data_IF_558237793832
#
_entry.id   IF_558237793832
#
_cell.length_a   1.000
_cell.length_b   1.000
_cell.length_c   1.000
_cell.angle_alpha   90.00
_cell.angle_beta   90.00
_cell.angle_gamma   90.00
#
_symmetry.space_group_name_H-M   'P 1'
#
loop_
_entity.id
_entity.type
_entity.pdbx_description
1 polymer ?
#
# COMPACT_ATOMS: atom_id res chain seq x y z
N UNK A 1 -6.24 -19.82 -9.93
CA UNK A 1 -6.32 -19.26 -11.12
C UNK A 1 -5.14 -18.10 -11.59
N UNK A 2 -4.87 -18.75 -13.02
CA UNK A 2 -3.81 -17.48 -13.71
C UNK A 2 -4.29 -16.33 -14.19
N UNK A 3 -4.08 -15.10 -13.93
CA UNK A 3 -4.70 -13.92 -14.02
C UNK A 3 -3.88 -12.77 -14.64
N UNK A 4 -4.22 -12.31 -15.57
CA UNK A 4 -3.30 -10.99 -16.36
C UNK A 4 -3.73 -9.51 -15.98
N UNK A 5 -3.12 -9.17 -15.25
CA UNK A 5 -3.64 -7.67 -14.72
C UNK A 5 -3.27 -6.66 -15.93
N UNK A 6 -4.88 -5.92 -16.17
CA UNK A 6 -4.32 -4.91 -17.08
C UNK A 6 -4.77 -3.86 -16.71
N UNK A 7 -5.07 -3.29 -15.57
CA UNK A 7 -5.22 -2.39 -14.99
C UNK A 7 -4.48 -2.67 -13.41
N UNK A 8 -3.80 -2.01 -13.08
CA UNK A 8 -2.92 -2.05 -11.51
C UNK A 8 -3.36 -0.53 -10.70
N UNK A 9 -4.07 -0.56 -9.28
CA UNK A 9 -3.89 0.10 -8.60
C UNK A 9 -4.07 1.92 -9.34
N UNK A 10 -4.86 2.10 -10.05
CA UNK A 10 -5.49 3.12 -11.09
C UNK A 10 -6.55 3.67 -11.23
N UNK A 11 -6.37 5.17 -10.93
CA UNK A 11 -7.81 5.85 -11.29
C UNK A 11 -8.84 5.93 -12.21
N UNK A 12 -10.02 5.64 -12.23
CA UNK A 12 -9.99 6.21 -13.91
C UNK A 12 -11.39 5.20 -13.92
N UNK A 13 -12.45 5.50 -14.99
CA UNK A 13 -13.57 4.46 -15.23
C UNK A 13 -13.45 3.18 -16.12
N UNK A 14 -12.02 3.39 -16.95
CA UNK A 14 -11.78 2.11 -17.54
C UNK A 14 -12.18 1.38 -18.51
N UNK A 15 -13.11 2.08 -18.80
CA UNK A 15 -14.16 1.76 -19.88
C UNK A 15 -13.77 1.18 -21.31
N UNK A 16 -12.69 1.43 -21.89
CA UNK A 16 -12.18 1.34 -22.73
C UNK A 16 -11.36 -0.17 -22.76
N UNK A 17 -10.62 -0.38 -21.62
CA UNK A 17 -10.25 -1.22 -21.73
C UNK A 17 -11.52 -2.64 -21.23
N UNK A 18 -12.04 -2.37 -20.35
CA UNK A 18 -12.97 -3.16 -20.21
C UNK A 18 -13.88 -3.65 -21.08
N UNK A 19 -14.39 -2.39 -22.66
CA UNK A 19 -14.85 -2.76 -23.90
C UNK A 19 -13.61 -3.65 -24.68
N UNK A 20 -12.65 -3.97 -24.48
CA UNK A 20 -11.49 -4.36 -25.12
C UNK A 20 -11.32 -5.75 -25.03
N UNK A 21 -11.59 -5.97 -23.08
CA UNK A 21 -11.59 -7.11 -22.20
C UNK A 21 -13.13 -7.41 -23.17
N UNK A 22 -14.07 -7.36 -23.22
CA UNK A 22 -15.44 -7.60 -23.70
C UNK A 22 -15.37 -8.22 -25.63
N UNK A 23 -14.91 -7.16 -26.16
CA UNK A 23 -14.79 -7.56 -27.20
C UNK A 23 -13.80 -8.92 -27.67
N UNK A 24 -12.83 -8.88 -26.39
CA UNK A 24 -12.07 -9.93 -27.22
C UNK A 24 -12.27 -11.26 -26.48
N UNK A 25 -13.49 -11.35 -26.25
CA UNK A 25 -14.59 -12.58 -25.74
C UNK A 25 -13.97 -13.16 -24.32
N UNK A 26 -13.40 -12.56 -23.56
CA UNK A 26 -12.61 -12.84 -22.36
C UNK A 26 -14.20 -12.86 -21.19
N UNK A 27 -13.63 -14.65 -20.56
CA UNK A 27 -15.49 -14.98 -20.17
C UNK A 27 -15.37 -14.46 -18.68
N UNK A 28 -14.42 -14.23 -17.66
CA UNK A 28 -14.15 -13.41 -16.70
C UNK A 28 -13.05 -12.93 -16.36
N UNK A 29 -13.56 -11.74 -15.51
CA UNK A 29 -12.77 -10.48 -15.21
C UNK A 29 -12.83 -10.26 -13.75
N UNK A 30 -11.40 -10.61 -13.06
CA UNK A 30 -11.98 -9.79 -11.67
C UNK A 30 -11.24 -8.65 -11.26
N UNK A 31 -12.15 -7.64 -10.76
CA UNK A 31 -12.14 -6.35 -10.52
C UNK A 31 -11.90 -5.92 -8.93
N UNK A 32 -11.59 -5.42 -8.16
CA UNK A 32 -11.11 -5.27 -7.15
C UNK A 32 -11.46 -6.13 -5.73
N UNK A 33 -10.92 -7.14 -6.08
CA UNK A 33 -10.71 -9.09 -6.19
C UNK A 33 -11.75 -9.28 -5.99
N UNK A 34 -12.83 -9.16 -6.86
CA UNK A 34 -14.36 -9.70 -6.87
C UNK A 34 -14.71 -10.01 -8.72
N UNK A 35 -15.21 -11.36 -8.66
CA UNK A 35 -15.29 -12.10 -9.85
C UNK A 35 -16.83 -11.38 -10.55
N UNK A 36 -16.53 -11.19 -12.15
CA UNK A 36 -17.47 -10.47 -13.21
C UNK A 36 -17.29 -11.54 -14.18
N UNK A 37 -18.40 -11.79 -14.55
CA UNK A 37 -18.31 -12.79 -15.88
C UNK A 37 -18.17 -11.08 -16.90
N UNK A 38 -17.67 -11.44 -17.84
CA UNK A 38 -16.83 -10.12 -18.70
C UNK A 38 -17.81 -9.54 -19.68
N UNK A 39 -18.89 -9.32 -19.28
CA UNK A 39 -19.97 -8.53 -19.92
C UNK A 39 -20.06 -7.50 -18.77
N UNK A 40 -20.45 -7.88 -17.41
CA UNK A 40 -21.59 -7.36 -16.35
C UNK A 40 -20.56 -6.70 -15.40
N UNK A 41 -19.33 -6.61 -15.90
CA UNK A 41 -18.61 -5.53 -14.72
C UNK A 41 -19.43 -3.89 -14.64
N UNK A 42 -20.34 -3.61 -13.64
CA UNK A 42 -20.29 -2.49 -13.08
C UNK A 42 -19.62 -0.99 -13.42
N UNK A 43 -20.02 0.07 -13.93
CA UNK A 43 -19.44 1.67 -13.96
C UNK A 43 -18.56 1.56 -12.99
N UNK A 44 -17.47 1.69 -13.22
CA UNK A 44 -15.99 2.33 -12.30
C UNK A 44 -16.30 3.80 -11.98
N UNK A 45 -16.10 3.95 -10.50
CA UNK A 45 -15.22 5.23 -10.17
C UNK A 45 -14.70 5.65 -10.59
N UNK A 46 -14.22 7.01 -10.79
CA UNK A 46 -13.78 7.57 -11.92
C UNK A 46 -12.53 8.02 -10.64
N UNK A 47 -13.13 8.43 -9.32
CA UNK A 47 -12.00 9.06 -8.05
C UNK A 47 -11.51 7.65 -7.69
N UNK A 48 -12.05 6.23 -7.71
CA UNK A 48 -11.29 5.18 -6.77
C UNK A 48 -10.34 4.85 -7.47
N UNK A 49 -9.29 4.37 -7.13
CA UNK A 49 -8.44 3.37 -7.86
C UNK A 49 -9.29 1.93 -8.06
N UNK A 50 -8.80 1.27 -9.31
CA UNK A 50 -9.12 0.18 -9.62
C UNK A 50 -7.50 -0.63 -10.05
N UNK A 51 -8.57 -1.84 -9.74
CA UNK A 51 -7.55 -2.88 -9.93
C UNK A 51 -8.45 -4.02 -10.96
N UNK A 52 -7.53 -4.13 -12.31
CA UNK A 52 -8.75 -4.96 -13.24
C UNK A 52 -8.02 -5.90 -13.88
N UNK A 53 -8.06 -7.32 -13.57
CA UNK A 53 -7.49 -9.14 -14.07
C UNK A 53 -8.46 -9.53 -15.19
N UNK A 54 -7.94 -9.90 -15.90
CA UNK A 54 -8.15 -10.99 -16.59
C UNK A 54 -7.96 -12.13 -16.12
N UNK A 55 -9.13 -13.44 -16.11
CA UNK A 55 -9.42 -14.18 -15.49
C UNK A 55 -8.52 -15.56 -17.12
N UNK A 56 -7.41 -15.79 -17.43
CA UNK A 56 -6.45 -16.26 -18.19
C UNK A 56 -6.90 -17.80 -18.23
N UNK A 57 -6.74 -18.82 -17.09
CA UNK A 57 -7.26 -20.04 -17.07
C UNK A 57 -7.71 -20.15 -15.21
N UNK A 58 -8.50 -21.68 -15.18
CA UNK A 58 -8.11 -22.38 -14.10
C UNK A 58 -7.68 -23.58 -14.24
N UNK A 59 -6.15 -23.71 -13.66
CA UNK A 59 -5.76 -24.99 -13.45
C UNK A 59 -5.75 -25.38 -12.10
N UNK A 60 -6.20 -26.86 -12.47
CA UNK A 60 -6.23 -27.55 -11.29
C UNK A 60 -4.84 -28.17 -10.93
N UNK A 61 -4.54 -27.96 -9.73
CA UNK A 61 -3.38 -28.68 -9.15
C UNK A 61 -2.99 -29.68 -8.50
N UNK A 62 -2.83 -31.08 -9.37
CA UNK A 62 -2.74 -32.34 -8.31
C UNK A 62 -1.08 -32.48 -7.95
N UNK A 63 -1.17 -32.97 -6.44
CA UNK A 63 -0.09 -33.71 -6.21
C UNK A 63 0.30 -34.94 -7.83
N UNK A 64 1.85 -35.09 -8.43
CA UNK A 64 1.83 -36.20 -9.64
C UNK A 64 1.41 -35.24 -10.39
N UNK A 65 1.28 -34.47 -10.88
CA UNK A 65 0.98 -33.47 -12.36
C UNK A 65 1.30 -34.12 -13.40
N UNK A 66 0.58 -34.45 -14.26
CA UNK A 66 1.00 -35.02 -15.52
C UNK A 66 1.70 -34.11 -16.91
N UNK A 67 2.48 -34.84 -17.47
CA UNK A 67 3.12 -33.80 -18.41
C UNK A 67 1.81 -32.66 -19.15
N UNK A 68 0.94 -33.31 -19.49
CA UNK A 68 -0.17 -32.58 -20.37
C UNK A 68 -1.25 -31.26 -19.29
N UNK A 69 -0.93 -31.12 -17.91
CA UNK A 69 -1.09 -30.06 -17.29
C UNK A 69 -0.35 -29.37 -17.19
N UNK A 70 0.97 -29.92 -16.98
CA UNK A 70 2.14 -28.86 -17.41
C UNK A 70 2.58 -27.45 -18.51
N UNK A 71 2.08 -28.52 -19.52
CA UNK A 71 1.67 -27.72 -20.92
C UNK A 71 0.99 -26.88 -21.12
N UNK A 72 -0.46 -27.05 -20.52
CA UNK A 72 -0.90 -26.18 -20.28
C UNK A 72 -0.86 -24.95 -19.54
N UNK A 73 -0.58 -25.24 -18.41
CA UNK A 73 -0.21 -24.41 -17.16
C UNK A 73 0.81 -23.35 -18.00
N UNK A 74 1.77 -24.00 -18.65
CA UNK A 74 2.74 -23.16 -19.33
C UNK A 74 2.10 -22.16 -20.42
N UNK A 75 1.39 -22.68 -21.43
CA UNK A 75 0.02 -21.89 -21.88
C UNK A 75 -0.18 -20.74 -21.65
N UNK A 76 -0.80 -21.20 -20.52
CA UNK A 76 -1.62 -20.16 -19.47
C UNK A 76 -0.79 -19.11 -18.71
N UNK A 77 0.12 -18.98 -18.68
CA UNK A 77 0.96 -18.35 -18.22
C UNK A 77 1.36 -17.50 -18.84
N UNK A 78 2.26 -18.20 -20.70
CA UNK A 78 2.49 -17.05 -21.47
C UNK A 78 1.32 -15.75 -21.87
N UNK A 79 0.40 -17.13 -22.23
CA UNK A 79 -0.80 -15.91 -22.27
C UNK A 79 -0.91 -15.09 -21.30
N UNK A 80 -0.91 -14.97 -20.25
CA UNK A 80 -1.18 -14.28 -19.04
C UNK A 80 -0.18 -12.96 -18.86
N UNK A 81 1.35 -13.56 -19.09
CA UNK A 81 2.38 -12.63 -19.11
C UNK A 81 2.12 -11.42 -20.86
N UNK A 82 1.32 -12.35 -21.45
CA UNK A 82 1.41 -11.30 -23.02
C UNK A 82 0.16 -10.21 -22.89
N UNK A 83 -0.67 -10.44 -22.28
CA UNK A 83 -1.45 -9.72 -21.86
C UNK A 83 -1.72 -9.15 -20.61
N UNK A 84 -0.95 -9.26 -19.51
CA UNK A 84 -0.35 -8.56 -18.21
C UNK A 84 0.43 -7.79 -18.52
N UNK A 85 1.52 -7.43 -20.09
CA UNK A 85 2.54 -6.78 -20.03
C UNK A 85 3.81 -7.10 -19.75
N UNK A 86 3.82 -8.44 -19.81
CA UNK A 86 5.05 -8.88 -18.90
C UNK A 86 5.00 -9.88 -17.03
N UNK A 87 3.50 -8.96 -16.74
CA UNK A 87 3.25 -9.50 -15.58
C UNK A 87 2.25 -10.23 -15.14
N UNK A 88 2.30 -11.27 -14.16
CA UNK A 88 0.71 -12.78 -14.00
C UNK A 88 0.16 -12.48 -12.47
N UNK A 89 -0.73 -12.56 -11.93
CA UNK A 89 -0.87 -13.08 -10.57
C UNK A 89 -1.47 -14.57 -10.85
N UNK A 90 -1.01 -15.33 -9.61
CA UNK A 90 -1.47 -16.22 -9.72
C UNK A 90 -2.66 -16.23 -8.19
N UNK A 91 -3.62 -16.53 -8.21
CA UNK A 91 -4.83 -16.49 -7.45
C UNK A 91 -5.25 -17.89 -7.00
N UNK A 92 -4.30 -18.14 -5.64
CA UNK A 92 -4.67 -19.93 -5.12
C UNK A 92 -6.23 -20.06 -4.50
N UNK A 93 -6.92 -20.66 -4.88
CA UNK A 93 -8.12 -21.32 -4.71
C UNK A 93 -8.40 -22.42 -3.91
N UNK A 94 -8.89 -22.65 -2.46
CA UNK A 94 -9.16 -23.46 -1.85
C UNK A 94 -10.07 -24.66 -2.36
N UNK A 95 -10.63 -25.50 -1.96
CA UNK A 95 -11.49 -26.16 -2.04
C UNK A 95 -12.96 -25.59 -1.58
N UNK A 96 -12.76 -24.63 -1.18
CA UNK A 96 -14.29 -23.68 -0.08
C UNK A 96 -14.28 -23.13 -1.17
N UNK A 97 -13.58 -22.73 -2.83
CA UNK A 97 -13.75 -21.47 -3.62
C UNK A 97 -13.18 -20.52 -3.01
N UNK A 98 -12.62 -20.28 -1.74
CA UNK A 98 -11.83 -18.73 -1.32
C UNK A 98 -10.69 -18.40 -2.46
N UNK A 99 -10.23 -17.35 -2.65
CA UNK A 99 -8.65 -16.95 -2.91
C UNK A 99 -7.85 -16.90 -1.96
N UNK A 100 -6.76 -17.48 -1.80
CA UNK A 100 -5.70 -17.38 -0.26
C UNK A 100 -4.99 -15.80 -1.05
N UNK A 101 -3.90 -15.80 -0.60
CA UNK A 101 -3.24 -14.63 -0.78
C UNK A 101 -2.22 -14.58 -1.96
N UNK A 102 -2.82 -13.72 -2.83
CA UNK A 102 -2.49 -13.34 -4.40
C UNK A 102 -0.86 -13.40 -4.59
N UNK A 103 -0.48 -13.76 -5.22
CA UNK A 103 1.15 -14.04 -5.93
C UNK A 103 1.28 -13.48 -7.23
N UNK A 104 1.78 -11.99 -7.28
CA UNK A 104 2.45 -11.29 -8.35
C UNK A 104 3.77 -11.83 -8.71
N UNK A 105 3.88 -11.87 -10.10
CA UNK A 105 5.22 -12.49 -11.39
C UNK A 105 5.63 -11.72 -11.78
N UNK A 106 6.33 -11.01 -12.18
CA UNK A 106 6.91 -10.01 -13.56
C UNK A 106 8.00 -10.96 -14.10
N UNK A 107 8.24 -11.04 -14.87
CA UNK A 107 8.91 -11.48 -16.24
C UNK A 107 10.35 -10.69 -15.89
N UNK A 108 9.85 -9.31 -16.04
CA UNK A 108 11.50 -8.18 -16.19
C UNK A 108 12.05 -7.74 -15.12
N UNK A 109 11.49 -7.91 -13.54
CA UNK A 109 12.01 -8.04 -12.26
C UNK A 109 11.27 -8.40 -10.84
N UNK A 110 11.48 -9.67 -11.39
CA UNK A 110 11.16 -10.69 -10.41
C UNK A 110 12.08 -11.09 -9.80
N UNK A 111 12.15 -11.40 -8.49
CA UNK A 111 13.48 -12.11 -7.86
C UNK A 111 12.84 -13.16 -7.65
N UNK A 112 13.62 -14.61 -7.78
CA UNK A 112 13.36 -16.05 -7.64
C UNK A 112 12.99 -16.51 -6.54
N UNK A 113 14.20 -15.90 -5.51
CA UNK A 113 14.33 -16.39 -4.45
C UNK A 113 13.22 -15.97 -3.06
N UNK A 114 13.00 -14.80 -3.37
CA UNK A 114 11.88 -13.80 -2.25
C UNK A 114 10.51 -13.54 -2.84
N UNK A 115 10.36 -14.24 -4.37
CA UNK A 115 9.13 -13.69 -5.25
C UNK A 115 8.63 -12.21 -5.20
N UNK A 116 9.91 -11.20 -4.79
CA UNK A 116 9.19 -9.97 -4.65
C UNK A 116 9.30 -9.59 -6.49
N UNK A 117 8.33 -8.84 -6.77
CA UNK A 117 8.50 -8.14 -8.14
C UNK A 117 8.39 -7.25 -7.68
N UNK A 118 9.43 -6.25 -8.84
CA UNK A 118 9.44 -4.85 -8.64
C UNK A 118 9.16 -4.33 -10.19
N UNK A 119 8.06 -2.98 -10.04
CA UNK A 119 7.22 -2.38 -11.16
C UNK A 119 8.84 -1.95 -12.34
N UNK A 120 8.33 -1.59 -13.35
CA UNK A 120 9.06 -1.30 -14.26
C UNK A 120 9.59 -0.33 -14.09
N UNK A 121 10.71 0.20 -14.23
CA UNK A 121 11.94 0.95 -13.64
C UNK A 121 11.68 2.23 -15.03
N UNK A 122 11.05 2.97 -14.23
CA UNK A 122 10.69 4.71 -15.22
C UNK A 122 12.18 5.75 -14.64
N UNK A 123 11.96 6.75 -15.29
CA UNK A 123 12.82 7.48 -14.79
C UNK A 123 12.55 8.48 -13.10
N UNK A 124 11.23 8.74 -13.48
CA UNK A 124 10.69 9.24 -11.87
C UNK A 124 10.54 8.36 -10.79
N UNK A 125 11.17 6.85 -11.02
CA UNK A 125 11.78 6.43 -10.15
C UNK A 125 13.03 6.74 -9.38
N UNK A 126 13.94 7.19 -9.64
CA UNK A 126 15.17 7.89 -9.40
C UNK A 126 15.12 9.23 -9.13
N UNK A 127 13.93 9.72 -9.23
CA UNK A 127 13.50 11.05 -8.67
C UNK A 127 13.16 11.06 -7.41
N UNK A 128 14.30 11.74 -6.45
CA UNK A 128 13.63 12.05 -4.74
C UNK A 128 12.40 13.22 -5.19
N UNK A 129 12.28 13.86 -5.50
CA UNK A 129 11.49 14.74 -6.12
C UNK A 129 10.35 14.44 -6.32
N UNK A 130 9.92 13.06 -6.90
CA UNK A 130 9.00 11.93 -6.93
C UNK A 130 8.11 11.23 -5.81
N UNK A 131 7.22 11.38 -5.48
CA UNK A 131 6.54 9.88 -4.53
C UNK A 131 6.79 8.85 -4.81
N UNK A 132 7.18 8.33 -6.25
CA UNK A 132 7.99 7.24 -6.85
C UNK A 132 9.39 6.77 -6.32
N UNK A 133 10.23 7.76 -5.99
CA UNK A 133 11.51 7.46 -6.18
C UNK A 133 12.34 8.37 -5.06
N UNK A 134 11.11 8.91 -4.00
CA UNK A 134 11.34 9.48 -3.03
C UNK A 134 11.46 8.74 -1.64
N UNK A 135 12.46 8.69 -0.82
CA UNK A 135 12.97 7.99 0.27
C UNK A 135 11.29 8.16 0.91
N UNK A 136 10.47 7.35 1.43
CA UNK A 136 9.75 7.58 2.63
C UNK A 136 9.94 8.33 3.70
N UNK A 137 11.33 8.18 4.09
CA UNK A 137 11.39 8.29 5.96
C UNK A 137 11.46 10.12 5.64
N UNK A 138 12.53 10.47 4.18
CA UNK A 138 13.12 11.79 4.69
C UNK A 138 12.01 12.66 3.26
N UNK A 139 11.13 11.84 2.70
CA UNK A 139 10.11 12.66 1.25
C UNK A 139 11.03 13.05 0.40
N UNK A 140 12.67 12.55 0.06
CA UNK A 140 13.43 13.35 -0.88
C UNK A 140 14.59 13.94 -0.14
N UNK A 141 14.12 14.47 0.70
CA UNK A 141 14.84 15.69 1.50
C UNK A 141 16.44 15.24 2.54
N UNK A 142 16.67 14.08 1.79
CA UNK A 142 17.40 13.60 2.72
C UNK A 142 18.55 13.79 4.22
N UNK A 143 17.37 14.45 4.94
CA UNK A 143 17.55 14.84 6.15
C UNK A 143 16.18 14.67 6.77
N UNK A 144 15.82 14.23 8.19
CA UNK A 144 14.45 14.44 8.94
C UNK A 144 14.46 15.19 9.79
N UNK A 145 13.82 16.04 10.23
CA UNK A 145 13.44 16.88 11.36
C UNK A 145 12.85 16.51 12.71
N UNK A 146 13.74 15.74 13.72
CA UNK A 146 13.36 15.13 15.03
C UNK A 146 13.43 16.59 15.70
N UNK A 147 12.34 16.06 16.92
CA UNK A 147 12.71 16.89 18.22
C UNK A 147 12.98 16.30 18.91
N UNK A 148 14.44 17.06 19.53
CA UNK A 148 15.05 16.58 20.22
C UNK A 148 14.38 16.83 21.92
N UNK A 149 14.16 15.79 22.55
CA UNK A 149 13.48 15.38 24.10
C UNK A 149 14.65 16.38 25.06
N UNK A 150 15.73 16.56 24.89
CA UNK A 150 16.82 17.55 25.87
C UNK A 150 16.61 19.05 25.47
N UNK A 151 16.46 19.07 24.15
CA UNK A 151 15.88 20.52 23.83
C UNK A 151 14.59 21.14 24.41
N UNK A 152 13.92 20.17 24.20
CA UNK A 152 12.33 20.89 24.78
C UNK A 152 12.11 20.75 25.86
N UNK A 153 12.81 19.62 26.92
CA UNK A 153 12.51 19.50 28.88
C UNK A 153 14.66 19.68 28.97
N UNK A 154 15.01 20.73 28.66
CA UNK A 154 16.44 21.04 28.86
C UNK A 154 16.52 20.68 30.63
N UNK A 155 15.76 21.15 31.16
CA UNK A 155 15.62 20.80 32.96
C UNK A 155 14.61 19.88 33.30
N UNK A 156 14.86 18.90 33.57
CA UNK A 156 13.98 18.05 34.10
C UNK A 156 13.40 17.62 35.45
N UNK A 157 13.96 18.81 36.14
CA UNK A 157 13.73 19.07 37.87
C UNK A 157 12.33 20.39 37.61
N UNK A 158 12.71 21.05 36.84
CA UNK A 158 11.59 21.92 36.65
C UNK A 158 9.80 21.51 36.45
N UNK A 159 9.12 22.12 36.76
CA UNK A 159 7.42 21.60 36.48
C UNK A 159 7.41 22.19 35.78
N UNK A 160 6.40 21.71 35.03
CA UNK A 160 5.52 22.68 33.58
C UNK A 160 5.19 23.56 33.46
N UNK A 161 4.87 24.29 35.28
CA UNK A 161 4.44 25.48 35.42
C UNK A 161 5.64 26.28 35.71
N UNK A 162 6.93 25.45 36.35
CA UNK A 162 7.73 26.66 36.20
C UNK A 162 8.95 26.96 34.77
N UNK A 163 8.04 25.96 33.80
CA UNK A 163 8.34 26.13 32.45
C UNK A 163 9.41 24.98 31.79
N UNK A 164 9.01 23.93 32.74
CA UNK A 164 10.15 22.82 32.34
C UNK A 164 10.41 22.74 29.99
N UNK A 165 9.35 23.11 29.62
CA UNK A 165 8.98 23.53 28.69
C UNK A 165 9.81 24.55 27.94
N UNK A 166 11.06 24.06 27.18
CA UNK A 166 11.82 25.33 26.75
C UNK A 166 11.20 25.93 25.57
N UNK A 167 10.43 25.83 24.56
CA UNK A 167 9.60 26.22 23.68
C UNK A 167 8.82 26.90 24.16
N UNK A 168 8.16 26.66 25.21
CA UNK A 168 6.89 27.56 25.83
C UNK A 168 7.27 28.75 27.21
N UNK A 169 8.35 28.45 27.64
CA UNK A 169 9.03 29.25 28.52
C UNK A 169 8.53 30.25 28.64
N UNK A 170 8.95 31.04 27.63
CA UNK A 170 8.89 32.44 27.25
C UNK A 170 7.69 33.59 27.19
N UNK A 171 6.29 32.59 27.24
CA UNK A 171 5.14 32.66 27.06
C UNK A 171 4.35 32.34 28.70
N UNK A 172 5.32 32.54 29.70
CA UNK A 172 4.95 32.83 31.16
C UNK A 172 3.59 33.76 31.79
N UNK A 173 2.61 33.36 30.83
CA UNK A 173 1.36 33.62 31.32
C UNK A 173 0.65 33.04 32.59
N UNK A 174 0.34 32.80 33.51
CA UNK A 174 -0.20 31.86 34.41
C UNK A 174 -1.87 31.95 33.52
N UNK A 175 -2.47 32.49 32.89
CA UNK A 175 -3.48 32.08 31.97
C UNK A 175 -3.70 31.82 30.57
N UNK A 176 -1.98 31.58 30.28
CA UNK A 176 -2.00 31.86 28.81
C UNK A 176 -2.79 30.42 28.30
N UNK A 177 -2.89 30.12 26.73
CA UNK A 177 -3.28 29.09 26.43
C UNK A 177 -2.46 27.99 26.29
N UNK A 178 -1.09 28.05 26.21
CA UNK A 178 -0.72 26.62 26.59
C UNK A 178 -0.81 26.29 28.14
N UNK A 179 -0.97 27.04 28.76
CA UNK A 179 -1.00 26.21 30.31
C UNK A 179 -2.21 26.22 30.76
N UNK A 180 -2.98 26.50 29.96
CA UNK A 180 -4.83 26.05 30.01
C UNK A 180 -4.41 24.63 29.54
N UNK A 181 -4.05 24.52 28.31
CA UNK A 181 -3.98 23.33 27.11
C UNK A 181 -3.31 22.15 27.97
N UNK A 182 -2.17 22.15 28.70
CA UNK A 182 -1.07 21.35 29.62
C UNK A 182 -2.23 21.18 30.76
N UNK A 183 -2.95 21.98 31.60
CA UNK A 183 -3.62 22.09 32.67
C UNK A 183 -4.96 20.71 32.36
N UNK A 184 -5.76 20.78 30.89
CA UNK A 184 -6.47 19.99 30.39
C UNK A 184 -5.89 18.36 29.85
N UNK A 185 -4.69 18.48 29.61
CA UNK A 185 -4.12 17.34 29.31
C UNK A 185 -3.90 17.05 30.18
N UNK A 186 -3.25 17.41 31.42
CA UNK A 186 -2.92 17.15 32.84
C UNK A 186 -4.44 16.45 33.42
N UNK A 187 -5.36 17.16 33.42
CA UNK A 187 -6.66 16.20 33.41
C UNK A 187 -7.02 14.83 32.98
N UNK A 188 -6.74 15.05 31.53
CA UNK A 188 -7.21 13.80 30.69
C UNK A 188 -6.11 12.36 30.77
N UNK A 189 -4.98 13.13 31.24
CA UNK A 189 -3.94 11.87 31.56
C UNK A 189 -3.42 11.61 32.96
N UNK A 190 -4.11 12.37 34.00
CA UNK A 190 -3.54 11.93 34.98
C UNK A 190 -2.43 12.99 35.54
N UNK A 191 -1.93 13.71 35.32
CA UNK A 191 -0.78 14.39 35.71
C UNK A 191 -1.31 15.25 36.08
N UNK A 192 -0.36 15.98 37.55
CA UNK A 192 0.01 17.25 37.53
C UNK A 192 1.08 18.74 37.17
N UNK A 193 0.37 19.77 36.90
CA UNK A 193 1.40 20.78 36.35
C UNK A 193 2.73 20.95 37.71
N UNK A 194 2.67 20.73 38.30
CA UNK A 194 3.41 21.19 40.05
C UNK A 194 4.37 19.92 40.09
N UNK A 195 4.01 18.67 39.30
CA UNK A 195 4.90 18.10 38.84
C UNK A 195 6.00 18.07 38.47
N UNK A 196 7.59 18.16 39.04
CA UNK A 196 8.80 17.73 38.46
C UNK A 196 8.61 17.15 37.33
N UNK A 197 9.15 17.21 35.43
CA UNK A 197 9.52 16.48 34.66
C UNK A 197 9.78 15.04 34.71
N UNK A 198 10.97 14.71 36.02
CA UNK A 198 11.22 13.63 35.37
C UNK A 198 10.68 12.53 36.26
N UNK A 199 9.24 13.02 37.08
CA UNK A 199 8.26 12.13 38.23
C UNK A 199 7.05 12.54 37.59
N UNK A 200 6.84 12.86 36.20
CA UNK A 200 5.89 12.74 35.47
C UNK A 200 5.79 11.62 34.95
#
# INVERSE_FOLDING_TARGET
>A
LVLAPLVRDRKGTHERILEDVRKAGVVRVRVNGVMHEGGDVPPLDRYKQHTIEVVVDRVLVRHGTDALDRTRLVDSVETALDLGEGVLCLAPTGPDGQTRDDRLFSQHLACPVCGISLPQLEPRSFSFNSPHGACPDCQGLGTQQRVDPLLVVPNPNLTLRQGALAPWSRTRNEHGYYVQLLASAGDAFGFDLDTPWHAL
#
